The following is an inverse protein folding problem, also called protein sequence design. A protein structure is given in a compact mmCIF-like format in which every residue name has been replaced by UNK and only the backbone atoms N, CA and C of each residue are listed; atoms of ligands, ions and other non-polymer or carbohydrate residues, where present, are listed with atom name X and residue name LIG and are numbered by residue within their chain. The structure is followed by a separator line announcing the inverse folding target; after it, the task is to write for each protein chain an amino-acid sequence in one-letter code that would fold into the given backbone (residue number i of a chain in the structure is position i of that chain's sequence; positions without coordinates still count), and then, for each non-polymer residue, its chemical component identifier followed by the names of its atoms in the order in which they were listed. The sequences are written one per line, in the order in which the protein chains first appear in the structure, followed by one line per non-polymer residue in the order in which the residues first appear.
data_IF_447387066670
#
_entry.id   IF_447387066670
#
_cell.length_a   1.000
_cell.length_b   1.000
_cell.length_c   1.000
_cell.angle_alpha   90.00
_cell.angle_beta   90.00
_cell.angle_gamma   90.00
#
_symmetry.space_group_name_H-M   'P 1'
#
loop_
_entity.id
_entity.type
_entity.pdbx_description
1 polymer ?
#
# COMPACT_ATOMS: atom_id res chain seq x y z
N UNK A 1 -1.91 -5.22 19.69
CA UNK A 1 -2.28 -4.77 17.73
C UNK A 1 -1.12 -5.16 17.14
N UNK A 2 -0.78 -4.93 15.98
CA UNK A 2 0.43 -4.52 15.32
C UNK A 2 0.59 -3.35 14.37
N UNK A 3 1.34 -3.12 13.92
CA UNK A 3 1.59 -1.60 13.48
C UNK A 3 2.10 -1.50 11.71
N UNK A 4 1.63 -1.74 10.29
CA UNK A 4 2.35 -2.01 9.53
C UNK A 4 2.66 0.01 9.21
N UNK A 5 4.21 -0.41 8.62
CA UNK A 5 4.85 0.82 8.27
C UNK A 5 4.14 1.28 6.71
N UNK A 6 3.49 2.00 7.01
CA UNK A 6 3.37 2.70 5.59
C UNK A 6 3.98 4.37 5.00
N UNK A 7 5.26 4.39 4.73
CA UNK A 7 6.03 5.56 4.25
C UNK A 7 5.01 6.25 3.12
N UNK A 8 4.66 7.42 3.60
CA UNK A 8 4.08 8.01 2.55
C UNK A 8 5.16 9.19 1.07
N UNK A 9 5.72 8.93 0.48
CA UNK A 9 6.10 8.94 -0.68
C UNK A 9 5.76 10.36 -1.57
N UNK A 10 4.80 10.86 -0.91
CA UNK A 10 4.47 12.84 -1.48
C UNK A 10 5.26 13.33 -0.14
N UNK A 11 5.30 12.89 1.00
CA UNK A 11 5.81 13.53 2.48
C UNK A 11 7.28 13.24 2.39
N UNK A 12 7.97 12.22 1.69
CA UNK A 12 8.88 11.58 1.72
C UNK A 12 9.33 11.53 0.12
N UNK A 13 9.17 12.31 -0.70
CA UNK A 13 9.63 12.78 -1.81
C UNK A 13 11.08 12.92 -2.26
N UNK A 14 11.97 13.86 -0.94
CA UNK A 14 13.25 14.01 -1.21
C UNK A 14 13.89 12.71 -0.42
N UNK A 15 13.65 11.63 0.32
CA UNK A 15 14.35 11.14 0.95
C UNK A 15 15.05 9.97 0.33
N UNK A 16 16.13 9.68 0.50
CA UNK A 16 16.97 8.38 -0.50
C UNK A 16 16.63 7.23 0.08
N UNK A 17 17.09 6.23 -0.78
CA UNK A 17 16.67 4.78 -0.14
C UNK A 17 17.11 4.12 1.21
N UNK A 18 18.71 4.70 1.30
CA UNK A 18 19.50 4.15 2.54
C UNK A 18 18.67 5.19 3.75
N UNK A 19 18.29 6.45 3.50
CA UNK A 19 17.69 6.62 5.03
C UNK A 19 16.07 6.68 4.94
N UNK A 20 15.61 5.69 4.27
CA UNK A 20 14.04 5.20 4.95
C UNK A 20 14.64 3.98 5.29
N UNK A 21 15.42 3.36 4.68
CA UNK A 21 15.61 1.77 4.67
C UNK A 21 16.19 2.02 6.86
N UNK A 22 16.97 2.85 6.96
CA UNK A 22 17.55 2.90 7.98
C UNK A 22 16.40 2.89 9.30
N UNK A 23 15.00 4.00 8.57
CA UNK A 23 14.30 4.76 9.46
C UNK A 23 13.26 3.24 9.96
N UNK A 24 13.21 2.99 8.71
CA UNK A 24 12.30 1.01 8.60
C UNK A 24 12.59 0.36 9.86
N UNK A 25 14.10 0.33 9.66
CA UNK A 25 14.85 -0.74 10.52
C UNK A 25 14.60 -0.23 12.09
N UNK A 26 14.83 0.82 12.07
CA UNK A 26 14.40 1.76 13.77
C UNK A 26 12.89 1.30 14.06
N UNK A 27 12.08 1.49 13.08
CA UNK A 27 10.77 1.37 13.81
C UNK A 27 10.15 -0.05 13.73
N UNK A 28 10.96 -0.82 13.10
CA UNK A 28 10.75 -2.55 12.96
C UNK A 28 11.42 -3.26 14.15
N UNK A 29 12.46 -2.95 15.18
CA UNK A 29 12.87 -3.18 16.13
C UNK A 29 11.69 -3.21 16.91
N UNK A 30 10.15 -2.30 16.85
CA UNK A 30 9.48 -2.62 17.68
C UNK A 30 8.75 -3.77 17.98
N UNK A 31 8.19 -4.82 19.02
CA UNK A 31 7.50 -5.73 18.81
C UNK A 31 5.89 -5.65 18.30
N UNK A 32 5.81 -4.17 18.15
CA UNK A 32 4.55 -3.89 17.84
C UNK A 32 4.26 -4.19 16.12
N UNK A 33 5.89 -4.05 15.49
CA UNK A 33 6.19 -4.13 14.10
C UNK A 33 5.02 -5.23 13.27
N UNK A 34 4.52 -4.79 12.19
CA UNK A 34 3.56 -5.81 11.40
C UNK A 34 4.47 -6.03 10.62
N UNK A 35 4.11 -8.00 10.58
CA UNK A 35 4.86 -8.93 9.68
C UNK A 35 4.41 -9.82 9.22
N UNK A 36 4.64 -10.78 7.87
CA UNK A 36 3.79 -11.77 7.37
C UNK A 36 4.15 -12.87 8.18
N UNK A 37 3.70 -13.55 7.80
CA UNK A 37 3.50 -15.15 9.13
C UNK A 37 4.94 -15.43 8.72
N UNK A 38 5.36 -15.71 7.76
CA UNK A 38 7.08 -15.83 7.50
C UNK A 38 8.16 -15.00 8.02
N UNK A 39 7.52 -14.08 9.11
CA UNK A 39 8.51 -13.39 9.90
C UNK A 39 8.97 -11.49 9.32
N UNK A 40 9.20 -11.63 7.76
CA UNK A 40 9.46 -10.46 7.07
C UNK A 40 8.69 -9.66 7.57
N UNK A 41 9.27 -8.14 7.55
CA UNK A 41 8.29 -6.72 7.93
C UNK A 41 7.60 -6.53 6.70
N UNK A 42 6.55 -6.25 7.27
CA UNK A 42 5.53 -5.22 6.07
C UNK A 42 5.96 -3.78 5.78
N UNK A 43 6.06 -3.36 4.47
CA UNK A 43 6.12 -2.22 3.59
C UNK A 43 5.41 -1.95 3.24
N UNK A 44 4.30 -0.75 3.84
CA UNK A 44 3.00 -0.73 2.64
C UNK A 44 3.52 0.21 2.65
N UNK A 45 4.12 0.83 1.64
CA UNK A 45 4.37 2.65 0.69
C UNK A 45 2.83 2.74 0.44
N UNK A 46 2.78 4.23 0.92
CA UNK A 46 1.67 5.04 0.24
C UNK A 46 2.48 5.94 -0.99
N UNK A 47 1.40 5.54 -2.38
CA UNK A 47 2.10 6.53 -3.61
C UNK A 47 3.01 5.76 -3.81
N UNK A 48 3.33 4.43 -3.88
CA UNK A 48 4.79 3.98 -4.07
C UNK A 48 5.21 3.81 -5.59
N UNK A 49 4.51 4.00 -6.30
CA UNK A 49 4.73 4.56 -8.19
C UNK A 49 5.84 5.56 -8.00
N UNK A 50 5.75 6.56 -7.13
CA UNK A 50 6.69 7.82 -6.77
C UNK A 50 8.19 7.60 -7.39
N UNK A 51 8.48 6.07 -6.78
CA UNK A 51 10.03 5.76 -6.93
C UNK A 51 9.89 4.57 -7.90
N UNK A 52 10.49 4.26 -8.56
CA UNK A 52 11.02 3.04 -9.63
C UNK A 52 10.76 1.78 -8.58
N UNK A 53 10.84 0.66 -9.47
CA UNK A 53 10.75 -0.47 -8.28
C UNK A 53 12.42 -0.78 -8.59
N UNK A 54 13.88 -0.27 -9.42
CA UNK A 54 14.82 -0.08 -9.01
C UNK A 54 15.62 0.38 -7.10
N UNK A 55 14.56 1.52 -7.30
CA UNK A 55 14.95 1.84 -6.23
C UNK A 55 14.26 1.57 -4.50
N UNK A 56 12.82 1.05 -5.17
CA UNK A 56 12.24 0.13 -3.84
C UNK A 56 13.81 -1.44 -3.15
N UNK A 57 14.30 -2.23 -4.49
CA UNK A 57 14.97 -3.00 -4.19
C UNK A 57 15.82 -2.46 -3.57
N UNK A 58 16.73 -1.40 -3.90
CA UNK A 58 17.83 -0.43 -2.79
C UNK A 58 16.97 -0.59 -1.41
N UNK A 59 16.30 -0.26 -1.27
CA UNK A 59 15.46 -0.13 0.26
C UNK A 59 15.87 -1.13 0.97
N UNK A 60 14.85 -2.74 0.40
CA UNK A 60 14.76 -3.66 0.69
C UNK A 60 16.43 -4.53 0.97
N UNK A 61 17.35 -4.49 -0.12
CA UNK A 61 18.57 -4.28 -0.12
C UNK A 61 19.16 -4.39 1.12
N UNK A 62 18.83 -2.73 1.23
CA UNK A 62 19.65 -1.88 2.67
C UNK A 62 19.65 -2.19 4.05
N UNK A 63 17.57 -3.06 3.92
CA UNK A 63 17.03 -3.31 4.97
C UNK A 63 18.13 -4.73 5.42
N UNK A 64 18.01 -5.42 4.29
CA UNK A 64 18.60 -7.27 4.21
C UNK A 64 20.23 -7.13 4.88
N UNK A 65 21.01 -6.40 4.36
CA UNK A 65 22.30 -6.71 4.29
C UNK A 65 22.99 -5.45 5.54
N UNK A 66 22.18 -4.17 5.69
CA UNK A 66 22.43 -3.55 6.67
C UNK A 66 22.39 -3.27 8.05
N UNK A 67 20.88 -4.14 7.80
CA UNK A 67 20.21 -4.12 9.50
C UNK A 67 19.47 -5.25 9.41
N UNK A 68 20.04 -6.33 8.81
CA UNK A 68 19.58 -7.78 9.42
C UNK A 68 18.03 -7.81 9.40
N UNK A 69 17.24 -7.06 8.66
CA UNK A 69 15.66 -7.15 8.79
C UNK A 69 15.15 -7.61 7.39
N UNK A 70 14.90 -8.59 7.35
CA UNK A 70 13.98 -9.11 6.16
C UNK A 70 12.57 -8.64 5.92
N UNK A 71 12.64 -8.17 4.82
CA UNK A 71 10.99 -7.21 4.79
C UNK A 71 10.68 -7.33 3.23
N UNK A 72 9.47 -6.81 2.74
CA UNK A 72 8.75 -7.25 1.71
C UNK A 72 7.57 -5.83 1.41
N UNK A 73 6.90 -5.78 -0.03
CA UNK A 73 6.59 -4.97 -0.43
C UNK A 73 5.04 -5.16 -0.02
N UNK A 74 3.92 -4.44 0.35
CA UNK A 74 2.65 -4.63 0.26
C UNK A 74 2.14 -3.19 -0.38
N UNK A 75 2.72 -2.73 -1.61
CA UNK A 75 2.54 -1.33 -2.16
C UNK A 75 1.10 -0.93 -2.18
N UNK A 76 0.43 0.59 -1.63
CA UNK A 76 -0.40 1.61 -2.40
C UNK A 76 -0.57 2.13 -3.45
N UNK A 77 -0.96 2.03 -4.44
CA UNK A 77 -1.03 2.87 -5.63
C UNK A 77 -1.97 3.89 -5.65
N UNK A 78 -1.87 4.91 -6.39
CA UNK A 78 -2.81 6.03 -7.21
C UNK A 78 -3.47 5.05 -8.40
N UNK A 79 -2.42 4.73 -9.38
CA UNK A 79 -2.81 3.93 -10.63
C UNK A 79 -2.00 2.57 -10.18
N UNK A 80 -2.85 1.75 -9.78
CA UNK A 80 -2.80 0.73 -9.72
C UNK A 80 -2.20 -0.06 -11.01
N UNK A 81 -3.54 -0.30 -11.99
CA UNK A 81 -3.36 -0.92 -13.46
C UNK A 81 -1.55 -0.52 -14.23
N UNK A 82 -1.78 0.95 -13.83
CA UNK A 82 -0.47 1.12 -15.02
C UNK A 82 0.67 0.48 -13.98
N UNK A 83 0.75 0.31 -12.96
CA UNK A 83 1.72 0.09 -11.40
C UNK A 83 1.72 -1.75 -11.57
N UNK A 84 1.31 -2.27 -11.82
CA UNK A 84 1.07 -3.87 -11.01
C UNK A 84 2.28 -5.01 -11.73
N UNK A 85 1.83 -4.88 -12.64
CA UNK A 85 3.11 -5.66 -13.44
C UNK A 85 4.87 -5.09 -13.42
N UNK A 86 5.16 -3.99 -13.34
CA UNK A 86 6.54 -3.55 -12.69
C UNK A 86 6.77 -3.71 -11.42
N UNK A 87 5.75 -3.72 -10.56
CA UNK A 87 5.86 -4.01 -8.95
C UNK A 87 5.87 -5.76 -8.67
N UNK A 88 5.49 -6.08 -9.23
CA UNK A 88 5.08 -7.39 -9.08
C UNK A 88 6.08 -8.32 -8.59
N UNK A 89 7.36 -8.30 -9.27
CA UNK A 89 8.41 -8.70 -8.70
C UNK A 89 9.55 -8.93 -7.80
N UNK A 90 9.05 -7.79 -6.93
CA UNK A 90 9.13 -7.12 -5.55
C UNK A 90 8.30 -6.74 -4.83
N UNK A 91 7.07 -7.63 -5.16
CA UNK A 91 5.81 -7.03 -3.82
C UNK A 91 5.35 -8.57 -3.53
N UNK A 92 4.98 -8.73 -2.23
CA UNK A 92 4.02 -9.91 -1.95
C UNK A 92 2.52 -9.48 -2.39
N UNK A 93 1.94 -8.67 -2.59
CA UNK A 93 0.25 -7.91 -2.86
C UNK A 93 0.78 -6.85 -3.29
N UNK A 94 -0.57 -6.19 -3.34
CA UNK A 94 -1.03 -4.96 -3.55
C UNK A 94 -2.01 -4.26 -3.02
N UNK A 95 -1.86 -2.76 -3.19
CA UNK A 95 -3.40 -2.13 -2.81
C UNK A 95 -3.27 -1.01 -3.89
N UNK A 96 -4.63 -0.71 -3.80
CA UNK A 96 -5.04 0.76 -3.96
C UNK A 96 -5.45 1.69 -3.11
N UNK A 97 -5.52 3.16 -3.48
CA UNK A 97 -6.14 4.13 -2.75
C UNK A 97 -7.72 4.00 -2.20
N UNK A 98 -8.08 3.51 -3.43
CA UNK A 98 -9.67 3.25 -3.85
C UNK A 98 -10.19 4.15 -3.96
N UNK A 99 -11.64 4.51 -4.54
CA UNK A 99 -12.22 5.27 -4.73
C UNK A 99 -13.06 5.79 -3.51
N UNK A 100 -13.44 7.23 -3.21
CA UNK A 100 -13.87 7.95 -1.81
C UNK A 100 -15.12 8.14 -2.19
N UNK A 101 -16.35 8.31 -3.42
CA UNK A 101 -17.28 8.20 -3.56
C UNK A 101 -18.25 6.95 -3.91
N UNK A 102 -19.13 6.75 -3.14
CA UNK A 102 -19.93 5.38 -3.19
C UNK A 102 -21.07 5.36 -4.83
N UNK A 103 -20.68 6.42 -5.64
CA UNK A 103 -21.02 6.13 -7.13
C UNK A 103 -20.29 5.72 -8.20
N UNK A 104 -18.62 5.46 -7.80
CA UNK A 104 -17.59 5.26 -8.44
C UNK A 104 -16.79 4.18 -7.92
N UNK A 105 -17.21 3.25 -7.36
CA UNK A 105 -16.79 1.40 -6.74
C UNK A 105 -16.43 0.76 -7.72
N UNK A 106 -16.56 1.17 -8.66
CA UNK A 106 -16.26 0.13 -10.09
C UNK A 106 -14.58 -0.29 -9.64
N UNK A 107 -14.23 -1.37 -10.88
CA UNK A 107 -13.16 -1.80 -10.94
C UNK A 107 -12.27 -2.45 -9.93
N UNK A 108 -12.61 -2.68 -8.84
CA UNK A 108 -12.07 -3.35 -7.78
C UNK A 108 -12.28 -5.19 -8.19
N UNK A 109 -13.42 -5.45 -8.61
CA UNK A 109 -13.15 -6.67 -9.58
C UNK A 109 -11.97 -7.53 -10.25
N UNK A 110 -11.46 -6.31 -10.77
CA UNK A 110 -11.13 -6.37 -12.56
C UNK A 110 -9.43 -6.29 -11.52
N UNK A 111 -9.45 -5.10 -10.70
CA UNK A 111 -7.93 -5.23 -9.97
C UNK A 111 -7.77 -6.10 -8.95
N UNK A 112 -8.17 -7.19 -8.21
CA UNK A 112 -8.02 -8.55 -7.67
C UNK A 112 -8.15 -8.95 -8.70
N UNK A 113 -8.61 -9.65 -9.87
CA UNK A 113 -8.25 -10.35 -10.99
C UNK A 113 -6.75 -10.11 -11.36
N UNK A 114 -6.08 -9.00 -11.67
CA UNK A 114 -5.01 -8.47 -12.22
C UNK A 114 -4.14 -8.76 -10.63
N UNK A 115 -4.22 -9.05 -9.66
CA UNK A 115 -3.60 -9.02 -8.86
C UNK A 115 -3.48 -10.61 -8.57
N UNK A 116 -4.63 -11.93 -8.49
CA UNK A 116 -4.52 -12.68 -8.84
C UNK A 116 -3.64 -13.48 -9.87
N UNK A 117 -3.99 -12.65 -11.38
CA UNK A 117 -3.17 -12.95 -12.31
C UNK A 117 -1.53 -12.91 -12.42
N UNK A 118 -1.77 -12.06 -11.13
CA UNK A 118 0.50 -11.52 -10.88
C UNK A 118 0.62 -12.61 -9.81
N UNK A 119 -0.03 -13.27 -9.27
CA UNK A 119 0.03 -14.42 -8.48
C UNK A 119 0.45 -13.81 -6.97
N UNK A 120 -0.34 -12.54 -6.56
CA UNK A 120 -0.04 -11.54 -5.90
C UNK A 120 -1.62 -11.34 -4.78
N UNK A 121 -0.93 -11.05 -3.75
CA UNK A 121 -2.42 -10.91 -2.50
C UNK A 121 -3.01 -9.17 -3.19
N UNK A 122 -3.84 -9.59 -2.59
CA UNK A 122 -5.41 -8.27 -2.38
C UNK A 122 -5.46 -7.28 -1.05
N UNK A 123 -4.99 -6.43 -1.01
CA UNK A 123 -4.88 -5.39 0.28
C UNK A 123 -6.28 -4.66 -0.47
N UNK A 124 -7.71 -4.85 -0.52
CA UNK A 124 -8.59 -4.30 -0.63
C UNK A 124 -8.90 -2.75 -0.06
N UNK A 125 -9.02 -1.71 -0.41
CA UNK A 125 -8.98 -0.52 0.14
C UNK A 125 -10.82 -0.19 0.50
N UNK A 126 -10.97 0.07 1.89
CA UNK A 126 -12.13 0.46 2.71
C UNK A 126 -12.48 1.90 2.94
N UNK A 127 -13.73 2.20 2.33
CA UNK A 127 -13.86 3.84 2.41
C UNK A 127 -14.91 4.18 3.39
N UNK A 128 -14.48 5.48 3.86
CA UNK A 128 -15.84 5.68 4.74
C UNK A 128 -16.70 7.01 4.20
N UNK A 129 -16.01 8.11 4.22
CA UNK A 129 -15.59 9.73 3.65
C UNK A 129 -14.31 10.09 2.70
N UNK A 130 -14.05 10.92 1.82
CA UNK A 130 -13.15 11.96 1.86
C UNK A 130 -13.55 13.24 2.18
N UNK A 131 -13.44 14.05 2.79
CA UNK A 131 -12.66 15.18 3.34
C UNK A 131 -11.61 16.11 3.08
N UNK A 132 -10.97 16.89 2.03
CA UNK A 132 -9.71 17.16 2.22
C UNK A 132 -9.91 18.46 2.05
N UNK A 133 -10.36 19.78 3.15
CA UNK A 133 -10.70 21.27 3.19
C UNK A 133 -9.41 21.85 2.42
N UNK A 134 -8.21 21.40 2.79
CA UNK A 134 -6.96 22.54 2.32
C UNK A 134 -6.97 21.93 0.52
N UNK A 135 -7.37 21.07 0.14
CA UNK A 135 -7.42 20.70 -1.42
C UNK A 135 -9.11 20.78 -2.32
N UNK A 136 -10.01 21.42 -1.83
CA UNK A 136 -11.20 21.59 -1.77
C UNK A 136 -12.31 20.20 -2.04
N UNK A 137 -11.74 19.38 -1.78
CA UNK A 137 -12.22 18.03 -2.37
C UNK A 137 -13.46 17.63 -1.08
N UNK A 138 -14.09 17.28 -1.34
CA UNK A 138 -15.12 16.58 -0.27
C UNK A 138 -16.10 15.66 -1.67
N UNK A 139 -15.91 14.28 -1.18
CA UNK A 139 -17.03 13.19 -1.83
C UNK A 139 -17.99 12.54 -0.37
N UNK A 140 -19.12 12.80 -1.17
CA UNK A 140 -20.48 12.40 -0.49
C UNK A 140 -20.59 11.03 -0.23
N UNK A 141 -20.28 10.37 1.27
CA UNK A 141 -20.55 9.77 1.68
C UNK A 141 -21.99 8.45 1.25
N UNK A 142 -23.38 9.61 1.27
CA UNK A 142 -24.63 8.86 1.25
C UNK A 142 -24.87 8.10 2.13
N UNK A 143 -24.13 8.95 3.26
CA UNK A 143 -24.73 8.59 4.77
C UNK A 143 -23.67 7.43 4.88
N UNK A 144 -23.96 6.19 5.10
CA UNK A 144 -23.18 4.87 5.45
C UNK A 144 -22.88 3.93 3.93
N UNK A 145 -23.24 4.61 2.68
CA UNK A 145 -23.52 3.81 1.88
C UNK A 145 -22.16 3.33 0.98
N UNK A 146 -20.94 4.55 0.91
CA UNK A 146 -19.60 4.33 0.48
C UNK A 146 -18.79 3.11 1.58
N UNK A 147 -18.94 3.14 2.82
CA UNK A 147 -18.60 2.29 3.82
C UNK A 147 -19.14 1.00 3.71
N UNK A 148 -20.41 0.34 3.30
CA UNK A 148 -21.22 -0.68 3.02
C UNK A 148 -20.64 -1.45 1.58
N UNK A 149 -20.35 -0.15 0.77
CA UNK A 149 -20.22 -0.62 -0.65
C UNK A 149 -18.75 -1.18 -0.50
N UNK A 150 -17.95 -0.35 -0.48
CA UNK A 150 -16.37 -0.48 0.05
C UNK A 150 -16.07 -1.83 0.70
N UNK A 151 -16.63 -2.39 1.72
CA UNK A 151 -16.74 -3.41 2.71
C UNK A 151 -17.34 -5.04 1.56
N UNK A 152 -18.59 -4.46 0.99
CA UNK A 152 -19.17 -5.40 0.26
C UNK A 152 -18.51 -5.81 -0.99
N UNK A 153 -17.61 -5.21 -1.46
CA UNK A 153 -16.61 -5.18 -2.49
C UNK A 153 -15.98 -6.01 -1.94
N UNK A 154 -15.40 -5.85 -1.07
CA UNK A 154 -14.03 -6.59 -0.18
C UNK A 154 -14.44 -7.93 0.22
N UNK A 155 -15.63 -8.40 0.63
CA UNK A 155 -16.32 -9.44 0.86
C UNK A 155 -16.47 -10.30 -0.18
N UNK A 156 -16.83 -9.84 -1.57
CA UNK A 156 -17.08 -10.56 -2.76
C UNK A 156 -16.23 -10.81 -3.87
N UNK A 157 -14.86 -10.00 -3.80
CA UNK A 157 -14.10 -10.11 -4.71
C UNK A 157 -12.96 -11.37 -4.02
#
# INVERSE_FOLDING_TARGET
FRVVLMPDMVALAGTGPGTLAARLAELAASPAAGRFADGRLVVSPFKAEAKEPGWWRQVLDTLRTRHGTDAALLPVFLDFPANAARFAPLSEGFSEWGNRSYTAQGGAAADVARAKDLGKLWMQPVSVQDARPNQGIYDEAGNTATLRASWQAAIDT
#
